data_IF_977746647842
#
_entry.id   IF_977746647842
#
_cell.length_a   1.000
_cell.length_b   1.000
_cell.length_c   1.000
_cell.angle_alpha   90.00
_cell.angle_beta   90.00
_cell.angle_gamma   90.00
#
_symmetry.space_group_name_H-M   'P 1'
#
loop_
_entity.id
_entity.type
_entity.pdbx_description
1 polymer ?
#
# COMPACT_ATOMS: atom_id res chain seq x y z
N UNK A 1 -20.92 -10.79 45.85
CA UNK A 1 -20.75 -11.87 45.98
C UNK A 1 -19.43 -11.78 47.50
N UNK A 2 -19.73 -11.98 48.48
CA UNK A 2 -18.67 -12.43 49.54
C UNK A 2 -17.77 -13.58 49.84
N UNK A 3 -16.80 -13.71 49.89
CA UNK A 3 -16.14 -14.75 50.24
C UNK A 3 -15.22 -14.64 51.23
N UNK A 4 -15.39 -15.69 52.61
CA UNK A 4 -15.20 -15.01 53.33
C UNK A 4 -16.07 -14.25 55.37
N UNK A 5 -15.76 -14.88 56.47
CA UNK A 5 -16.59 -14.00 57.24
C UNK A 5 -16.08 -13.08 58.33
N UNK A 6 -15.13 -12.63 57.95
CA UNK A 6 -14.06 -11.57 58.59
C UNK A 6 -13.03 -10.79 57.81
N UNK A 7 -13.14 -9.42 58.02
CA UNK A 7 -12.40 -8.31 57.59
C UNK A 7 -12.69 -7.89 56.14
N UNK A 8 -11.05 -7.52 55.45
CA UNK A 8 -10.81 -7.56 53.57
C UNK A 8 -11.37 -8.49 53.13
N UNK A 9 -11.62 -9.70 53.25
CA UNK A 9 -12.37 -11.10 52.49
C UNK A 9 -13.94 -10.58 52.42
N UNK A 10 -14.36 -9.68 52.74
CA UNK A 10 -15.91 -9.45 52.42
C UNK A 10 -16.65 -9.14 51.33
N UNK A 11 -15.58 -8.58 50.37
CA UNK A 11 -16.23 -8.00 48.93
C UNK A 11 -14.79 -8.13 47.89
N UNK A 12 -15.37 -9.33 47.35
CA UNK A 12 -14.11 -9.75 46.95
C UNK A 12 -14.60 -9.55 44.90
N UNK A 13 -15.66 -9.37 44.95
CA UNK A 13 -16.61 -9.04 43.69
C UNK A 13 -17.99 -8.97 43.98
N UNK A 14 -18.73 -7.87 43.62
CA UNK A 14 -20.12 -6.76 43.76
C UNK A 14 -20.21 -6.52 42.46
N UNK A 15 -22.12 -6.83 42.15
CA UNK A 15 -22.65 -6.60 40.88
C UNK A 15 -23.67 -5.20 41.56
N UNK A 16 -23.67 -3.95 41.54
CA UNK A 16 -24.12 -2.93 41.57
C UNK A 16 -25.35 -2.08 40.77
N UNK A 17 -26.43 -2.06 41.02
CA UNK A 17 -26.97 -1.13 40.36
C UNK A 17 -27.05 0.51 40.77
N UNK A 18 -26.22 1.02 39.70
CA UNK A 18 -26.21 2.72 40.67
C UNK A 18 -27.14 3.49 40.11
N UNK A 19 -28.28 4.08 40.62
CA UNK A 19 -29.68 4.55 40.52
C UNK A 19 -29.85 5.98 39.99
N UNK A 20 -28.24 6.93 40.62
CA UNK A 20 -28.50 7.50 39.91
C UNK A 20 -28.08 7.77 38.14
N UNK A 21 -27.30 6.83 38.16
CA UNK A 21 -26.57 6.72 36.42
C UNK A 21 -27.24 5.55 35.49
N UNK A 22 -28.32 5.30 36.43
CA UNK A 22 -29.16 4.03 35.70
C UNK A 22 -27.86 2.66 35.09
N UNK A 23 -26.84 2.59 36.03
CA UNK A 23 -26.12 2.19 35.65
C UNK A 23 -25.87 0.33 36.42
N UNK A 24 -25.50 -0.44 35.51
CA UNK A 24 -25.37 -2.14 36.02
C UNK A 24 -24.04 -2.34 36.15
N UNK A 25 -23.25 -2.53 37.33
CA UNK A 25 -21.59 -2.00 37.65
C UNK A 25 -21.17 -3.02 38.32
N UNK A 26 -20.23 -4.16 37.50
CA UNK A 26 -19.46 -5.43 37.67
C UNK A 26 -18.08 -4.75 38.32
N UNK A 27 -17.54 -4.80 39.57
CA UNK A 27 -16.78 -4.69 40.16
C UNK A 27 -15.97 -6.31 40.49
N UNK A 28 -14.75 -6.00 40.53
CA UNK A 28 -13.63 -6.91 40.70
C UNK A 28 -12.79 -6.76 41.81
N UNK A 29 -12.18 -6.93 42.88
CA UNK A 29 -11.35 -6.46 44.08
C UNK A 29 -11.76 -5.54 44.53
N UNK A 30 -13.28 -5.56 45.37
CA UNK A 30 -14.03 -4.72 45.76
C UNK A 30 -14.48 -3.35 45.40
N UNK A 31 -13.74 -2.84 44.76
CA UNK A 31 -13.82 -1.36 44.35
C UNK A 31 -13.86 -1.00 42.46
N UNK A 32 -12.57 -2.22 42.39
CA UNK A 32 -12.43 -1.88 40.68
C UNK A 32 -13.51 -2.35 39.62
N UNK A 33 -13.49 -0.96 39.17
CA UNK A 33 -15.00 -1.50 38.10
C UNK A 33 -14.41 -2.40 37.01
N UNK A 34 -15.22 -3.18 36.32
CA UNK A 34 -13.89 -4.17 35.30
C UNK A 34 -14.96 -3.83 33.89
N UNK A 35 -16.44 -3.50 34.25
CA UNK A 35 -17.51 -3.55 33.09
C UNK A 35 -18.79 -2.69 34.06
N UNK A 36 -19.05 -1.98 32.67
CA UNK A 36 -20.45 -1.44 32.99
C UNK A 36 -21.34 -1.66 31.98
N UNK A 37 -22.74 -1.17 32.41
CA UNK A 37 -24.40 -1.02 31.39
C UNK A 37 -24.73 -0.03 31.42
N UNK A 38 -24.81 1.01 30.52
CA UNK A 38 -25.12 2.28 30.54
C UNK A 38 -25.84 2.85 29.52
N UNK A 39 -26.96 3.54 30.24
CA UNK A 39 -27.73 3.69 28.27
C UNK A 39 -27.91 2.72 27.01
N UNK A 40 -27.66 1.54 27.84
CA UNK A 40 -27.68 0.24 26.67
C UNK A 40 -26.30 0.09 25.81
N UNK A 41 -25.19 0.70 26.08
CA UNK A 41 -23.75 0.52 26.38
C UNK A 41 -23.09 -0.38 26.99
N UNK A 42 -21.84 -0.91 26.58
CA UNK A 42 -21.33 -1.65 27.12
C UNK A 42 -19.80 -0.89 27.69
N UNK A 43 -19.42 -0.30 28.37
CA UNK A 43 -18.22 -0.11 28.64
C UNK A 43 -16.66 -0.88 30.19
N UNK A 44 -15.79 -0.42 29.49
CA UNK A 44 -14.91 -1.30 30.52
C UNK A 44 -13.63 -0.30 31.59
N UNK A 45 -13.09 -0.60 31.97
CA UNK A 45 -11.67 0.50 32.79
C UNK A 45 -12.49 1.48 33.87
N UNK A 46 -13.70 1.26 33.81
CA UNK A 46 -14.28 2.48 34.56
C UNK A 46 -14.64 3.52 33.92
N UNK A 47 -15.38 4.00 32.50
CA UNK A 47 -15.67 4.52 31.46
C UNK A 47 -17.19 4.99 31.94
N UNK A 48 -17.24 6.06 32.22
CA UNK A 48 -18.68 6.43 32.73
C UNK A 48 -19.39 7.28 31.12
N UNK A 49 -19.06 7.82 30.55
CA UNK A 49 -19.62 8.54 29.04
C UNK A 49 -18.85 7.90 27.89
N UNK A 50 -19.34 6.86 27.63
CA UNK A 50 -18.46 6.09 26.38
C UNK A 50 -18.93 6.51 25.19
N UNK A 51 -18.04 7.16 24.27
CA UNK A 51 -18.38 7.74 22.98
C UNK A 51 -18.96 6.74 22.00
N UNK A 52 -19.81 5.98 22.93
CA UNK A 52 -20.80 4.81 21.50
C UNK A 52 -22.46 5.17 21.47
N UNK A 53 -23.15 4.53 20.50
CA UNK A 53 -24.72 4.43 20.73
C UNK A 53 -24.81 3.15 21.65
N UNK A 54 -25.98 2.83 21.97
CA UNK A 54 -27.26 2.03 22.53
C UNK A 54 -26.52 0.62 21.72
N UNK A 55 -25.87 -0.60 22.27
CA UNK A 55 -25.48 -1.25 21.22
C UNK A 55 -24.34 -1.47 21.38
N UNK A 56 -23.05 -0.11 21.47
CA UNK A 56 -22.24 -0.19 21.09
C UNK A 56 -21.27 -0.78 22.79
N UNK A 57 -20.13 -1.01 22.29
CA UNK A 57 -18.50 -1.69 23.18
C UNK A 57 -17.89 -0.63 23.13
N UNK A 58 -17.38 0.38 24.26
CA UNK A 58 -16.25 1.08 24.68
C UNK A 58 -15.45 -0.04 25.70
N UNK A 59 -14.27 -0.18 24.98
CA UNK A 59 -13.09 -0.84 25.96
C UNK A 59 -11.89 0.59 26.13
N UNK A 60 -12.08 0.81 27.44
CA UNK A 60 -11.13 1.46 27.84
C UNK A 60 -9.76 0.45 28.86
N UNK A 61 -9.06 1.33 28.23
CA UNK A 61 -7.92 0.33 29.20
C UNK A 61 -6.91 1.66 30.59
N UNK A 62 -7.54 2.92 30.47
CA UNK A 62 -7.15 3.80 30.85
C UNK A 62 -5.58 3.99 30.33
N UNK A 63 -4.08 4.28 31.08
CA UNK A 63 -3.33 4.19 31.09
C UNK A 63 -2.13 3.62 30.48
N UNK A 64 -2.63 2.01 30.17
CA UNK A 64 -1.92 0.47 30.16
C UNK A 64 -1.70 0.76 28.34
N UNK A 65 -0.58 0.62 27.71
CA UNK A 65 -0.40 0.70 26.59
C UNK A 65 -0.10 -0.70 25.36
N UNK A 66 -0.23 -2.06 26.72
CA UNK A 66 -0.37 -3.09 25.81
C UNK A 66 -1.92 -3.44 24.98
N UNK A 67 -2.13 -4.72 24.64
CA UNK A 67 -3.09 -5.03 23.76
C UNK A 67 -4.52 -4.77 24.29
N UNK A 68 -5.17 -4.47 24.19
CA UNK A 68 -7.24 -3.81 24.64
C UNK A 68 -7.64 -4.94 23.83
N UNK A 69 -7.62 -5.31 22.57
CA UNK A 69 -8.12 -6.12 22.20
C UNK A 69 -7.57 -7.39 21.36
N UNK A 70 -7.54 -8.94 21.94
CA UNK A 70 -7.02 -9.66 20.63
C UNK A 70 -8.15 -10.93 20.78
N UNK A 71 -7.86 -11.71 19.37
CA UNK A 71 -8.52 -12.81 18.85
C UNK A 71 -7.58 -13.83 19.49
N UNK A 72 -8.13 -15.24 19.86
CA UNK A 72 -7.41 -16.17 20.26
C UNK A 72 -7.77 -17.05 19.97
N UNK A 73 -7.24 -18.43 19.63
CA UNK A 73 -7.24 -20.06 19.09
C UNK A 73 -6.35 -20.48 19.17
N UNK A 74 -6.85 -22.15 20.07
CA UNK A 74 -6.28 -23.08 20.28
C UNK A 74 -5.52 -23.51 19.66
N UNK A 75 -5.99 -23.95 18.28
CA UNK A 75 -5.40 -24.36 16.80
C UNK A 75 -4.14 -23.48 16.59
N UNK A 76 -4.29 -22.15 16.32
CA UNK A 76 -3.38 -21.41 16.28
C UNK A 76 -1.66 -21.82 17.14
N UNK A 77 -0.63 -21.77 16.52
CA UNK A 77 0.41 -22.40 17.04
C UNK A 77 1.61 -21.16 16.14
N UNK A 78 1.83 -20.08 16.36
CA UNK A 78 2.52 -19.10 15.53
C UNK A 78 3.77 -18.80 16.90
N UNK A 79 4.99 -19.01 15.74
CA UNK A 79 6.13 -18.95 16.79
C UNK A 79 6.65 -17.40 17.13
N UNK A 80 5.86 -16.61 16.67
CA UNK A 80 6.41 -15.22 17.06
C UNK A 80 5.72 -14.95 18.44
N UNK A 81 6.46 -15.35 19.59
CA UNK A 81 6.19 -15.24 20.96
C UNK A 81 7.24 -14.01 21.51
N UNK A 82 8.03 -13.27 20.67
CA UNK A 82 8.47 -12.26 21.56
C UNK A 82 7.45 -11.14 21.19
N UNK A 83 6.22 -11.17 20.44
CA UNK A 83 5.01 -10.06 20.22
C UNK A 83 4.09 -10.55 21.40
N UNK A 84 3.73 -11.85 21.05
CA UNK A 84 2.34 -12.19 21.65
C UNK A 84 2.43 -13.85 22.11
N UNK A 85 1.50 -14.46 22.74
CA UNK A 85 1.30 -15.89 22.53
C UNK A 85 0.82 -16.15 21.74
N UNK A 86 1.37 -17.51 21.81
CA UNK A 86 1.16 -18.78 20.43
C UNK A 86 -0.49 -18.88 19.77
N UNK A 87 -1.21 -18.59 20.57
CA UNK A 87 -2.31 -18.84 20.41
C UNK A 87 -3.17 -17.31 19.80
N UNK A 88 -2.54 -16.21 19.76
CA UNK A 88 -3.07 -14.67 19.51
C UNK A 88 -3.03 -14.72 18.18
N UNK A 89 -3.79 -14.86 17.05
CA UNK A 89 -4.22 -14.24 15.65
C UNK A 89 -4.20 -13.00 15.36
N UNK A 90 -4.70 -12.01 16.28
CA UNK A 90 -4.79 -10.65 16.09
C UNK A 90 -4.87 -9.96 17.40
N UNK A 91 -4.26 -8.98 17.62
CA UNK A 91 -4.18 -8.19 18.53
C UNK A 91 -4.34 -6.69 18.14
N UNK A 92 -4.71 -5.54 19.03
CA UNK A 92 -5.26 -4.08 18.68
C UNK A 92 -4.80 -3.49 19.98
N UNK A 93 -3.67 -2.12 19.86
CA UNK A 93 -3.27 -1.80 21.08
C UNK A 93 -3.20 0.05 20.44
N UNK A 94 -2.98 0.73 21.43
CA UNK A 94 -2.18 2.21 21.38
C UNK A 94 -0.99 1.92 20.68
N UNK A 95 -0.93 2.67 19.64
CA UNK A 95 0.38 3.07 18.46
C UNK A 95 1.60 3.88 19.47
N UNK A 96 1.07 4.43 20.36
CA UNK A 96 1.92 4.99 20.97
C UNK A 96 1.70 5.33 22.63
N UNK A 97 2.42 5.17 23.72
CA UNK A 97 1.72 5.67 24.49
C UNK A 97 1.08 7.16 24.68
N UNK A 98 1.88 8.25 24.67
CA UNK A 98 1.90 9.32 24.39
C UNK A 98 1.10 10.39 23.36
N UNK A 99 1.11 9.40 21.85
CA UNK A 99 0.41 10.29 20.99
C UNK A 99 -0.64 9.61 20.24
N UNK A 100 -1.24 8.23 21.25
CA UNK A 100 -2.36 7.53 20.45
C UNK A 100 -2.29 6.77 19.19
N UNK A 101 -3.36 6.71 18.85
CA UNK A 101 -2.68 6.52 16.89
C UNK A 101 -3.24 4.65 17.32
N UNK A 102 -3.57 3.89 16.66
CA UNK A 102 -4.34 2.58 16.28
C UNK A 102 -3.05 1.59 15.47
N UNK A 103 -2.52 0.46 16.15
CA UNK A 103 -1.50 -0.69 15.85
C UNK A 103 -2.50 -1.82 15.70
N UNK A 104 -2.93 -2.76 14.61
CA UNK A 104 -3.59 -3.69 14.74
C UNK A 104 -2.45 -4.37 14.07
N UNK A 105 -1.98 -6.05 14.44
CA UNK A 105 -1.04 -6.38 13.96
C UNK A 105 -1.91 -8.20 13.87
N UNK A 106 -1.45 -8.83 12.87
CA UNK A 106 -1.86 -9.84 12.62
C UNK A 106 -0.99 -10.99 12.77
N UNK A 107 -1.27 -12.27 13.40
CA UNK A 107 -0.13 -12.96 12.84
C UNK A 107 -0.76 -14.61 12.09
N UNK A 108 -0.05 -15.09 11.75
CA UNK A 108 0.05 -16.21 11.28
C UNK A 108 1.31 -17.14 10.83
N UNK A 109 1.04 -18.72 10.63
CA UNK A 109 2.65 -19.26 10.30
C UNK A 109 2.52 -19.69 8.62
N UNK A 110 0.63 -19.14 8.31
CA UNK A 110 1.39 -19.07 6.47
C UNK A 110 1.92 -17.58 6.36
N UNK A 111 1.17 -17.63 4.56
CA UNK A 111 1.71 -16.49 4.19
C UNK A 111 1.26 -15.41 3.52
N UNK A 112 -0.59 -15.48 4.59
CA UNK A 112 -1.26 -13.96 4.53
C UNK A 112 -1.65 -14.20 5.74
N UNK A 113 -1.11 -13.30 6.57
CA UNK A 113 -1.35 -12.76 8.15
C UNK A 113 -2.74 -11.60 8.16
N UNK A 114 -3.09 -11.22 6.59
CA UNK A 114 -3.83 -10.50 6.48
C UNK A 114 -4.39 -10.01 5.30
N UNK A 115 -5.94 -10.26 5.40
CA UNK A 115 -6.50 -10.32 4.40
C UNK A 115 -7.91 -9.10 4.56
N UNK A 116 -8.30 -8.30 3.52
CA UNK A 116 -9.04 -7.10 3.97
C UNK A 116 -10.28 -7.55 2.46
N UNK A 117 -11.18 -7.74 2.26
CA UNK A 117 -12.41 -7.85 1.29
C UNK A 117 -13.24 -6.75 1.32
N UNK A 118 -14.02 -5.60 0.37
CA UNK A 118 -14.97 -4.63 0.29
C UNK A 118 -15.27 -5.40 -0.50
N UNK A 119 -16.74 -5.83 -0.46
CA UNK A 119 -17.70 -6.12 -1.74
C UNK A 119 -19.10 -5.07 -1.65
N UNK A 120 -19.17 -4.24 -2.99
CA UNK A 120 -19.95 -3.24 -3.08
C UNK A 120 -21.09 -4.08 -4.44
N UNK A 121 -22.42 -3.11 -3.91
CA UNK A 121 -23.22 -3.50 -5.02
C UNK A 121 -23.43 -2.73 -6.11
N UNK A 122 -22.62 -1.85 -6.40
CA UNK A 122 -22.36 -0.54 -7.49
C UNK A 122 -20.89 -0.17 -7.58
N UNK A 123 -20.36 -0.04 -8.79
CA UNK A 123 -19.17 0.14 -9.21
C UNK A 123 -19.44 1.68 -9.34
N UNK A 124 -18.33 2.74 -8.67
CA UNK A 124 -17.96 4.20 -9.11
C UNK A 124 -16.84 4.11 -10.45
N UNK A 125 -17.06 4.62 -11.21
CA UNK A 125 -16.40 4.59 -12.21
C UNK A 125 -15.83 6.23 -12.29
N UNK A 126 -15.85 7.21 -11.02
CA UNK A 126 -15.41 8.66 -11.50
C UNK A 126 -14.17 8.82 -11.02
N UNK A 127 -13.79 9.27 -12.01
CA UNK A 127 -11.90 9.44 -12.35
C UNK A 127 -11.87 11.02 -12.12
N UNK A 128 -12.14 11.78 -11.20
CA UNK A 128 -11.82 12.96 -10.57
C UNK A 128 -11.56 12.98 -8.45
N UNK A 129 -11.27 14.38 -8.48
CA UNK A 129 -11.05 14.36 -7.04
C UNK A 129 -12.27 14.33 -6.15
N UNK A 130 -13.58 13.78 -6.69
CA UNK A 130 -14.80 12.99 -5.76
C UNK A 130 -14.99 11.86 -6.11
N UNK A 131 -14.41 10.71 -6.53
CA UNK A 131 -14.25 9.64 -6.88
C UNK A 131 -13.92 8.75 -5.68
N UNK A 132 -14.73 7.63 -5.76
CA UNK A 132 -14.39 6.25 -4.14
C UNK A 132 -14.49 5.32 -4.74
N UNK A 133 -13.32 4.35 -3.82
CA UNK A 133 -13.17 2.78 -3.98
C UNK A 133 -13.96 2.44 -3.41
N UNK A 134 -13.91 1.09 -3.57
CA UNK A 134 -14.30 -0.13 -2.64
C UNK A 134 -14.06 -0.32 -1.06
N UNK A 135 -12.62 0.30 -1.35
CA UNK A 135 -11.85 0.72 -0.27
C UNK A 135 -11.43 2.10 -0.22
N UNK A 136 -11.45 2.96 0.71
CA UNK A 136 -10.97 4.07 1.11
C UNK A 136 -9.78 4.42 2.18
N UNK A 137 -8.96 4.85 1.66
CA UNK A 137 -7.97 4.98 2.53
C UNK A 137 -7.46 6.65 2.85
N UNK A 138 -7.96 7.51 4.23
CA UNK A 138 -7.83 9.11 3.81
C UNK A 138 -7.13 9.36 5.04
N UNK A 139 -6.08 10.17 4.49
CA UNK A 139 -5.11 10.79 5.74
C UNK A 139 -5.61 12.85 6.08
N UNK A 140 -5.29 12.96 7.38
CA UNK A 140 -6.08 14.39 7.44
C UNK A 140 -5.07 15.04 8.38
N UNK A 141 -4.80 16.26 8.70
CA UNK A 141 -3.79 16.42 9.43
C UNK A 141 -4.59 17.31 10.26
N UNK A 142 -4.65 17.70 11.89
CA UNK A 142 -4.76 18.11 12.91
C UNK A 142 -4.50 19.83 12.91
N UNK A 143 -5.63 20.37 12.75
CA UNK A 143 -5.64 21.75 13.08
C UNK A 143 -6.34 22.28 14.31
N UNK A 144 -6.30 23.13 15.32
CA UNK A 144 -6.98 22.69 16.88
C UNK A 144 -7.92 21.85 16.81
N UNK A 145 -9.75 22.00 17.15
CA UNK A 145 -9.71 20.63 17.40
C UNK A 145 -10.51 20.31 15.64
N UNK A 146 -10.39 20.47 15.24
CA UNK A 146 -10.65 19.96 13.61
C UNK A 146 -9.41 19.17 12.71
N UNK A 147 -9.77 18.99 11.64
CA UNK A 147 -8.67 18.55 10.72
C UNK A 147 -8.48 19.12 9.70
N UNK A 148 -7.44 19.33 8.51
CA UNK A 148 -7.49 19.77 7.27
C UNK A 148 -6.52 18.86 6.60
N UNK A 149 -6.55 19.51 5.59
CA UNK A 149 -5.38 18.82 4.39
C UNK A 149 -4.30 18.30 4.76
N UNK A 150 -3.52 17.18 4.48
CA UNK A 150 -1.91 17.15 4.69
C UNK A 150 -0.74 18.40 3.98
N UNK A 151 0.00 18.41 4.77
CA UNK A 151 1.33 19.80 4.02
C UNK A 151 1.82 18.96 2.69
N UNK A 152 2.17 19.76 1.89
CA UNK A 152 3.24 19.48 0.80
C UNK A 152 4.55 18.28 0.82
N UNK A 153 4.36 17.14 0.06
CA UNK A 153 5.13 16.53 0.22
C UNK A 153 4.85 15.28 1.67
N UNK A 154 3.79 15.24 2.79
CA UNK A 154 3.45 14.58 3.21
C UNK A 154 2.53 13.31 2.72
N UNK A 155 3.50 11.90 3.03
CA UNK A 155 3.29 11.09 3.01
C UNK A 155 1.52 10.28 3.70
N UNK A 156 0.74 10.22 2.54
CA UNK A 156 -0.45 9.54 2.92
C UNK A 156 -0.64 7.85 3.30
N UNK A 157 0.27 7.00 2.68
CA UNK A 157 0.42 5.63 2.58
C UNK A 157 1.56 4.82 2.20
N UNK A 158 1.98 4.38 3.37
CA UNK A 158 3.81 3.98 3.09
C UNK A 158 3.43 2.39 3.08
N UNK A 159 3.96 1.87 2.19
CA UNK A 159 4.47 0.27 2.75
C UNK A 159 5.80 -0.09 2.89
N UNK A 160 6.10 -0.80 3.70
CA UNK A 160 7.47 -0.64 4.13
C UNK A 160 7.67 -2.52 4.37
N UNK A 161 8.84 -2.92 4.36
CA UNK A 161 9.28 -4.45 4.58
C UNK A 161 10.18 -4.13 5.96
N UNK A 162 10.06 -4.65 7.03
CA UNK A 162 10.51 -4.57 7.80
C UNK A 162 11.10 -3.41 8.11
N UNK A 163 10.13 -2.12 8.59
CA UNK A 163 10.46 -0.97 8.57
C UNK A 163 11.15 0.15 7.59
N UNK A 164 11.80 -0.98 6.29
CA UNK A 164 12.35 0.01 5.42
C UNK A 164 11.20 0.50 4.93
N UNK A 165 11.20 1.48 4.23
CA UNK A 165 9.73 2.27 3.21
C UNK A 165 10.33 1.39 1.91
N UNK A 166 9.29 1.14 0.84
CA UNK A 166 9.31 0.24 -0.45
C UNK A 166 8.53 1.14 -1.28
N UNK A 167 7.37 1.89 -0.90
CA UNK A 167 6.27 2.47 -1.64
C UNK A 167 5.44 3.25 -0.90
N UNK A 168 5.51 4.57 -1.51
CA UNK A 168 5.08 5.57 -0.50
C UNK A 168 4.20 6.64 -1.69
N UNK A 169 2.45 6.70 -1.87
CA UNK A 169 1.89 7.38 -2.12
C UNK A 169 2.06 8.84 -1.24
N UNK A 170 1.95 10.15 -1.70
CA UNK A 170 2.07 11.37 -1.27
C UNK A 170 0.92 12.56 -0.94
N UNK A 171 0.32 13.52 -0.60
CA UNK A 171 -0.33 13.96 -0.63
C UNK A 171 -1.29 14.65 -2.06
N UNK A 172 0.06 14.89 -3.34
CA UNK A 172 -0.16 14.94 -4.33
C UNK A 172 -0.51 14.18 -5.48
N UNK A 173 -1.00 12.79 -4.85
CA UNK A 173 -0.89 11.80 -5.13
C UNK A 173 0.40 11.23 -6.16
N UNK A 174 1.47 11.84 -5.98
CA UNK A 174 2.54 11.00 -6.63
C UNK A 174 3.21 9.88 -5.93
N UNK A 175 3.36 8.53 -6.74
CA UNK A 175 3.72 7.23 -6.38
C UNK A 175 5.23 7.19 -6.02
N UNK A 176 5.86 7.24 -5.21
CA UNK A 176 7.46 6.60 -4.93
C UNK A 176 7.89 5.64 -4.37
N UNK A 177 8.75 5.15 -5.21
CA UNK A 177 8.99 3.43 -4.96
C UNK A 177 10.61 2.88 -5.35
N UNK A 178 11.15 2.89 -4.16
CA UNK A 178 12.45 1.97 -3.65
C UNK A 178 12.75 1.08 -4.58
N UNK A 179 12.97 1.25 -5.83
CA UNK A 179 13.63 -0.07 -6.95
C UNK A 179 14.79 0.50 -7.35
N UNK A 180 16.34 0.10 -7.28
CA UNK A 180 17.00 0.21 -8.70
C UNK A 180 16.37 0.36 -9.89
N UNK A 181 16.54 1.36 -10.88
CA UNK A 181 16.78 1.26 -12.47
C UNK A 181 17.74 0.18 -13.12
N UNK A 182 17.67 -1.31 -13.14
CA UNK A 182 18.69 -1.93 -14.00
C UNK A 182 18.43 -1.59 -15.39
N UNK A 183 19.83 -1.37 -16.21
CA UNK A 183 19.57 -0.76 -17.61
C UNK A 183 19.13 -2.37 -18.15
N UNK A 184 18.20 -2.52 -18.93
CA UNK A 184 17.85 -3.70 -20.38
C UNK A 184 18.88 -3.46 -21.75
N UNK A 185 20.10 -3.57 -21.27
CA UNK A 185 20.97 -2.89 -22.21
C UNK A 185 20.94 -4.07 -23.26
N UNK A 186 20.41 -5.37 -23.95
CA UNK A 186 20.47 -6.23 -24.69
C UNK A 186 19.38 -6.74 -25.20
N UNK A 187 18.68 -5.31 -25.16
CA UNK A 187 16.56 -5.27 -25.39
C UNK A 187 16.95 -4.08 -26.38
N UNK A 188 16.04 -4.37 -27.29
CA UNK A 188 14.94 -3.13 -28.04
C UNK A 188 14.00 -2.62 -27.28
N UNK A 189 14.42 -2.03 -26.32
CA UNK A 189 13.29 -1.43 -25.32
C UNK A 189 12.64 -0.45 -26.20
N UNK A 190 12.01 0.27 -27.07
CA UNK A 190 11.40 0.87 -27.57
C UNK A 190 10.07 0.01 -28.59
N UNK A 191 10.54 -1.24 -29.00
CA UNK A 191 10.30 -2.60 -29.62
C UNK A 191 9.59 -3.07 -28.60
N UNK A 192 9.87 -3.39 -27.19
CA UNK A 192 9.36 -4.21 -26.14
C UNK A 192 8.15 -3.26 -25.51
N UNK A 193 8.34 -2.44 -25.66
CA UNK A 193 7.26 -0.89 -24.90
C UNK A 193 5.93 -1.29 -26.27
N UNK A 194 6.55 -0.94 -27.02
CA UNK A 194 5.06 -1.14 -28.32
C UNK A 194 4.79 -2.31 -28.01
N UNK A 195 5.56 -3.85 -27.97
CA UNK A 195 4.47 -5.00 -27.94
C UNK A 195 3.76 -5.17 -26.77
N UNK A 196 4.23 -4.61 -25.25
CA UNK A 196 3.30 -4.72 -24.28
C UNK A 196 2.20 -3.96 -24.35
N UNK A 197 2.30 -2.49 -25.32
CA UNK A 197 1.20 -1.78 -25.06
C UNK A 197 0.01 -2.75 -26.47
N UNK A 198 0.51 -3.38 -27.46
CA UNK A 198 -0.48 -4.11 -28.14
C UNK A 198 -1.32 -4.94 -27.61
N UNK A 199 -0.35 -6.15 -27.05
CA UNK A 199 -0.15 -6.99 -25.83
C UNK A 199 -1.77 -6.77 -25.35
N UNK A 200 -2.14 -5.77 -25.02
CA UNK A 200 -2.74 -5.14 -23.68
C UNK A 200 -4.10 -4.27 -24.40
N UNK A 201 -3.84 -4.12 -25.29
CA UNK A 201 -4.52 -3.07 -26.16
C UNK A 201 -5.98 -3.81 -26.29
N UNK A 202 -7.39 -2.95 -26.80
CA UNK A 202 -8.53 -3.93 -26.77
C UNK A 202 -8.50 -4.35 -28.25
N UNK A 203 -8.94 -5.55 -28.63
CA UNK A 203 -8.64 -5.91 -30.15
C UNK A 203 -9.30 -5.07 -31.08
N UNK A 204 -10.60 -4.88 -30.86
CA UNK A 204 -11.02 -3.67 -31.34
C UNK A 204 -10.46 -1.92 -31.62
N UNK A 205 -9.12 -2.03 -31.24
CA UNK A 205 -8.74 -0.63 -31.32
C UNK A 205 -7.38 -0.70 -32.19
N UNK A 206 -6.95 -1.66 -32.33
CA UNK A 206 -6.14 -2.41 -33.10
C UNK A 206 -6.15 -2.19 -34.76
N UNK A 207 -5.47 -1.74 -35.58
CA UNK A 207 -5.77 -1.96 -37.24
C UNK A 207 -4.63 -3.18 -37.15
N UNK A 208 -5.23 -4.38 -37.69
CA UNK A 208 -4.97 -6.37 -37.25
C UNK A 208 -4.02 -6.42 -38.71
N UNK A 209 -3.16 -5.60 -39.80
CA UNK A 209 -2.93 -6.74 -40.18
C UNK A 209 -1.24 -6.83 -40.42
N UNK A 210 -0.52 -5.71 -39.85
CA UNK A 210 1.20 -5.96 -40.06
C UNK A 210 1.94 -6.60 -38.16
N UNK A 211 0.88 -6.29 -37.26
CA UNK A 211 1.51 -6.62 -36.03
C UNK A 211 1.42 -8.10 -35.33
N UNK A 212 0.33 -8.84 -35.25
CA UNK A 212 0.21 -10.02 -35.07
C UNK A 212 1.49 -10.37 -34.71
N UNK A 213 2.63 -10.33 -35.43
CA UNK A 213 3.55 -11.23 -35.03
C UNK A 213 4.88 -11.22 -34.25
N UNK A 214 4.32 -9.39 -34.38
CA UNK A 214 5.37 -8.64 -33.52
C UNK A 214 5.24 -8.72 -32.20
N UNK A 215 4.03 -9.01 -31.37
CA UNK A 215 3.70 -9.37 -30.25
C UNK A 215 4.53 -10.36 -29.59
N UNK A 216 4.13 -11.91 -30.96
CA UNK A 216 4.89 -13.35 -30.93
C UNK A 216 6.29 -12.99 -30.48
N UNK A 217 6.93 -12.24 -31.25
CA UNK A 217 8.59 -12.23 -31.67
C UNK A 217 9.05 -11.49 -30.35
N UNK A 218 8.80 -10.81 -30.02
CA UNK A 218 8.84 -10.09 -28.45
C UNK A 218 8.53 -10.56 -27.03
N UNK A 219 7.52 -11.10 -27.42
CA UNK A 219 7.04 -11.77 -25.44
C UNK A 219 8.26 -12.45 -25.02
N UNK A 220 8.52 -13.47 -25.45
CA UNK A 220 10.07 -14.10 -24.83
C UNK A 220 10.68 -12.94 -24.35
N UNK A 221 10.94 -12.11 -24.97
CA UNK A 221 11.98 -10.94 -24.31
C UNK A 221 10.71 -10.13 -23.17
N UNK A 222 10.05 -9.69 -23.46
CA UNK A 222 8.87 -9.30 -22.49
C UNK A 222 8.59 -10.12 -21.34
N UNK A 223 8.46 -11.19 -21.13
CA UNK A 223 8.60 -12.47 -20.40
C UNK A 223 10.33 -12.56 -19.31
N UNK A 224 11.37 -12.65 -19.86
CA UNK A 224 12.37 -12.63 -19.69
C UNK A 224 12.87 -11.55 -18.66
N UNK A 225 12.65 -10.36 -19.43
CA UNK A 225 12.96 -8.71 -18.66
C UNK A 225 11.65 -8.58 -17.22
N UNK A 226 11.03 -9.41 -16.88
CA UNK A 226 9.86 -9.37 -15.63
C UNK A 226 8.97 -8.83 -16.14
N UNK A 227 8.68 -8.21 -16.91
CA UNK A 227 7.73 -6.89 -17.04
C UNK A 227 6.29 -7.80 -16.59
N UNK A 228 6.28 -9.20 -17.48
CA UNK A 228 4.87 -9.76 -17.23
C UNK A 228 5.36 -10.62 -16.64
N UNK A 229 4.06 -10.66 -15.25
CA UNK A 229 3.26 -11.56 -14.50
C UNK A 229 2.35 -12.59 -14.73
N UNK A 230 2.66 -13.94 -14.90
CA UNK A 230 1.62 -14.73 -14.97
C UNK A 230 1.52 -15.30 -13.33
N UNK A 231 0.16 -15.76 -12.76
CA UNK A 231 0.19 -16.43 -11.54
C UNK A 231 0.35 -18.35 -11.83
N UNK A 232 0.45 -18.85 -12.99
CA UNK A 232 1.13 -20.07 -13.85
C UNK A 232 1.00 -19.79 -15.46
N UNK A 233 1.86 -21.38 -15.65
CA UNK A 233 1.78 -21.25 -17.08
C UNK A 233 0.61 -21.96 -17.85
N UNK A 234 -0.58 -21.99 -17.35
CA UNK A 234 -1.61 -22.82 -17.32
C UNK A 234 -2.51 -20.95 -17.78
N UNK A 235 -2.66 -20.09 -17.09
CA UNK A 235 -2.84 -18.85 -17.03
C UNK A 235 -2.30 -18.65 -18.10
N UNK A 236 -1.21 -18.50 -18.57
CA UNK A 236 -0.31 -17.95 -19.96
C UNK A 236 -1.19 -18.76 -21.36
N UNK A 237 -1.50 -20.15 -20.93
CA UNK A 237 -1.80 -21.11 -21.88
C UNK A 237 -3.36 -20.43 -22.03
N UNK A 238 -4.05 -20.13 -21.30
CA UNK A 238 -5.77 -19.73 -21.27
C UNK A 238 -5.98 -18.68 -21.79
N UNK A 239 -5.12 -18.09 -22.58
CA UNK A 239 -4.77 -16.85 -22.60
C UNK A 239 -5.00 -15.74 -22.00
N UNK A 240 -5.16 -15.96 -20.13
CA UNK A 240 -5.37 -14.61 -19.58
C UNK A 240 -3.95 -13.38 -19.95
N UNK A 241 -4.66 -12.60 -19.40
CA UNK A 241 -3.51 -10.79 -19.67
C UNK A 241 -2.87 -11.14 -18.67
N UNK A 242 -1.46 -11.10 -18.91
CA UNK A 242 -0.76 -10.80 -17.81
C UNK A 242 -0.48 -9.58 -17.02
N UNK A 243 -0.21 -9.73 -15.37
CA UNK A 243 -0.12 -8.43 -14.45
C UNK A 243 1.13 -8.17 -15.32
N UNK A 244 1.39 -6.42 -15.15
CA UNK A 244 2.16 -5.56 -15.57
C UNK A 244 2.97 -4.98 -13.89
N UNK A 245 4.51 -5.08 -13.69
CA UNK A 245 5.79 -5.16 -12.66
C UNK A 245 5.70 -3.58 -13.42
N UNK A 246 5.06 -2.37 -12.51
CA UNK A 246 5.39 -1.13 -13.12
C UNK A 246 6.60 -0.50 -13.17
N UNK A 247 7.89 -0.97 -11.86
CA UNK A 247 9.15 -0.86 -11.95
C UNK A 247 9.79 -1.10 -12.72
N UNK A 248 9.18 -2.67 -13.51
CA UNK A 248 10.32 -3.39 -14.75
C UNK A 248 9.93 -2.43 -16.33
N UNK A 249 8.19 -2.15 -15.88
CA UNK A 249 7.85 -1.13 -17.35
C UNK A 249 8.77 0.23 -17.25
N UNK A 250 8.83 0.43 -16.02
CA UNK A 250 9.79 2.19 -15.63
C UNK A 250 10.84 1.64 -16.54
N UNK A 251 11.53 1.14 -15.75
CA UNK A 251 13.03 0.37 -16.56
C UNK A 251 13.12 0.16 -17.94
N UNK A 252 11.87 0.05 -18.12
CA UNK A 252 11.83 -0.23 -19.72
C UNK A 252 11.94 1.01 -20.66
N UNK A 253 10.99 1.53 -20.22
CA UNK A 253 10.79 2.91 -20.54
C UNK A 253 11.99 3.68 -21.01
N UNK A 254 12.71 3.66 -19.28
CA UNK A 254 14.55 4.59 -19.22
C UNK A 254 15.19 4.26 -20.53
N UNK A 255 15.45 2.85 -20.61
CA UNK A 255 15.93 2.25 -21.31
C UNK A 255 15.83 2.71 -23.09
N UNK A 256 14.38 2.35 -23.40
CA UNK A 256 14.10 2.73 -24.80
C UNK A 256 14.19 4.58 -24.84
N UNK A 257 14.27 5.21 -23.83
CA UNK A 257 14.91 6.59 -23.82
C UNK A 257 16.40 7.13 -24.61
N UNK A 258 16.69 6.37 -23.62
CA UNK A 258 18.20 5.81 -23.33
C UNK A 258 18.72 5.58 -24.92
N UNK A 259 18.19 4.26 -25.32
CA UNK A 259 18.57 4.00 -26.62
C UNK A 259 18.51 5.32 -27.71
N UNK A 260 16.91 5.44 -28.39
CA UNK A 260 16.76 6.29 -28.72
C UNK A 260 18.16 7.57 -28.71
N UNK A 261 18.34 8.39 -27.84
CA UNK A 261 18.97 9.24 -27.57
C UNK A 261 20.63 9.13 -27.85
N UNK A 262 21.25 7.43 -27.69
CA UNK A 262 21.98 6.86 -28.65
C UNK A 262 22.39 6.82 -30.03
N UNK A 263 21.27 6.40 -30.52
CA UNK A 263 20.39 6.52 -32.09
C UNK A 263 20.90 7.84 -32.63
N UNK A 264 20.02 8.88 -31.88
CA UNK A 264 19.99 10.15 -32.63
C UNK A 264 21.63 10.45 -32.68
N UNK A 265 22.08 10.33 -31.51
CA UNK A 265 24.25 10.68 -31.19
C UNK A 265 24.79 10.15 -32.74
N UNK A 266 24.74 8.30 -32.89
CA UNK A 266 25.12 7.81 -33.96
C UNK A 266 25.22 8.70 -35.10
N UNK A 267 23.25 8.73 -35.28
CA UNK A 267 22.79 9.43 -36.68
C UNK A 267 23.56 10.74 -36.94
N UNK A 268 23.82 11.89 -36.06
CA UNK A 268 24.41 12.47 -35.93
C UNK A 268 26.06 12.92 -36.15
N UNK A 269 26.73 11.65 -35.85
CA UNK A 269 28.09 11.65 -35.97
C UNK A 269 28.36 11.26 -37.65
N UNK A 270 27.49 10.01 -38.10
CA UNK A 270 27.33 9.87 -39.70
C UNK A 270 27.16 11.20 -40.12
N UNK A 271 26.02 11.71 -39.78
CA UNK A 271 25.74 12.82 -40.83
C UNK A 271 26.97 14.18 -40.72
N UNK A 272 27.57 13.82 -39.81
CA UNK A 272 28.77 15.15 -39.56
C UNK A 272 29.36 14.56 -40.56
N UNK A 273 30.19 13.79 -40.30
CA UNK A 273 30.66 12.68 -41.20
C UNK A 273 30.85 12.61 -42.77
N UNK A 274 29.81 12.69 -43.37
CA UNK A 274 28.78 13.27 -44.29
C UNK A 274 29.87 13.89 -44.97
N UNK A 275 28.83 15.42 -44.27
CA UNK A 275 29.49 16.58 -44.20
C UNK A 275 30.44 17.49 -44.70
N UNK A 276 31.00 16.55 -43.52
CA UNK A 276 32.90 16.77 -43.94
C UNK A 276 33.14 15.96 -44.69
N UNK A 277 33.08 15.43 -45.28
CA UNK A 277 33.40 14.76 -46.46
C UNK A 277 33.10 15.61 -47.93
N UNK A 278 31.77 16.21 -47.93
CA UNK A 278 31.52 17.00 -48.89
C UNK A 278 31.93 18.73 -49.26
N UNK A 279 31.63 19.04 -47.78
CA UNK A 279 32.07 20.49 -47.40
C UNK A 279 32.89 21.30 -46.81
N UNK A 280 33.89 20.14 -46.30
CA UNK A 280 35.41 20.14 -45.62
C UNK A 280 35.02 20.28 -44.09
N UNK A 281 35.53 20.15 -43.19
CA UNK A 281 35.34 20.26 -41.45
C UNK A 281 34.96 21.63 -41.26
N UNK A 282 35.21 22.80 -41.46
CA UNK A 282 35.19 23.98 -40.79
C UNK A 282 33.60 24.28 -41.46
N UNK A 283 33.30 24.23 -42.45
CA UNK A 283 32.03 24.32 -43.09
C UNK A 283 30.94 23.55 -42.03
N UNK A 284 31.29 22.53 -41.85
CA UNK A 284 30.56 21.37 -41.31
C UNK A 284 29.90 21.59 -39.74
N UNK A 285 31.40 22.42 -39.33
CA UNK A 285 31.25 22.94 -38.28
C UNK A 285 29.95 24.19 -38.04
N UNK A 286 30.35 25.15 -38.67
CA UNK A 286 29.82 26.04 -38.73
C UNK A 286 28.31 25.86 -39.13
N UNK A 287 27.86 24.72 -39.57
CA UNK A 287 26.27 24.57 -39.78
C UNK A 287 25.47 23.46 -38.28
N UNK A 288 26.63 22.68 -37.66
CA UNK A 288 26.39 22.48 -36.42
C UNK A 288 25.96 23.76 -35.19
N UNK A 289 26.55 24.53 -35.36
CA UNK A 289 26.42 26.24 -34.34
C UNK A 289 25.70 26.56 -34.92
N UNK A 290 25.30 26.95 -35.93
CA UNK A 290 23.79 27.59 -37.01
C UNK A 290 22.59 27.13 -35.96
N UNK A 291 22.54 25.68 -36.10
CA UNK A 291 21.62 24.81 -35.24
C UNK A 291 21.69 24.48 -34.12
N UNK A 292 22.26 25.10 -33.46
CA UNK A 292 22.79 24.78 -31.94
C UNK A 292 23.11 23.01 -31.47
N UNK A 293 23.71 22.41 -32.10
CA UNK A 293 23.61 21.09 -32.36
C UNK A 293 24.86 20.55 -31.33
N UNK A 294 25.06 19.85 -30.60
CA UNK A 294 26.34 19.72 -29.67
C UNK A 294 26.40 18.38 -29.58
N UNK A 295 27.99 17.59 -30.66
CA UNK A 295 28.27 16.38 -30.77
C UNK A 295 28.76 16.29 -29.03
N UNK A 296 28.69 14.68 -28.87
CA UNK A 296 28.86 14.51 -27.44
C UNK A 296 30.96 14.17 -28.08
N UNK A 297 31.41 15.06 -26.93
CA UNK A 297 33.08 14.45 -27.23
C UNK A 297 33.60 13.30 -26.55
#
# INVERSE_FOLDING_TARGET
>A
FANGTSGAQTKQGQVLYEQNNSAMVFNTASTTETLRLVGGEIATGGETAPDVSAGGLCLDQNALDTAIFTLKSSDIDHGMTDHYETDTYLAIQKKSGSDGGVLAVAMCEGDQAWRINGYVNNDNSTQNATGNGAFHFQASKKTGSDVTVMGANANLMVVSNNGSTRFIVDEDGDVLHDGSASAYDSYNDAHLVRAMDLERADPATIINSKWDKFVDYNFDDLKKTGIFGYQSDEDYEAGKKPFIKMGALQRLHNGAIWQQYEKHQQLLEAVYDLAKEAVGEEKANAILDKHEVKRLQ
#
